data_IF_673220529226
#
_entry.id   IF_673220529226
#
_cell.length_a   1.000
_cell.length_b   1.000
_cell.length_c   1.000
_cell.angle_alpha   90.00
_cell.angle_beta   90.00
_cell.angle_gamma   90.00
#
_symmetry.space_group_name_H-M   'P 1'
#
loop_
_entity.id
_entity.type
_entity.pdbx_description
1 polymer ?
#
# COMPACT_ATOMS: atom_id res chain seq x y z
N UNK A 1 7.09 -10.30 1.39
CA UNK A 1 5.45 -10.18 0.82
C UNK A 1 4.41 -10.16 1.68
N UNK A 2 4.38 -11.12 3.04
CA UNK A 2 3.24 -11.51 4.10
C UNK A 2 3.79 -10.01 5.00
N UNK A 3 4.95 -9.95 5.17
CA UNK A 3 5.64 -8.40 6.04
C UNK A 3 5.37 -7.68 5.92
N UNK A 4 5.28 -7.05 4.02
CA UNK A 4 5.38 -5.88 3.53
C UNK A 4 3.67 -5.67 3.52
N UNK A 5 2.70 -6.63 3.29
CA UNK A 5 1.96 -6.15 3.73
C UNK A 5 1.16 -5.95 5.34
N UNK A 6 2.00 -6.71 6.20
CA UNK A 6 1.27 -6.49 7.76
C UNK A 6 1.96 -4.73 7.89
N UNK A 7 2.81 -4.50 7.49
CA UNK A 7 3.50 -3.17 7.67
C UNK A 7 2.30 -2.37 7.06
N UNK A 8 2.55 -2.32 5.63
CA UNK A 8 1.88 -1.68 4.81
C UNK A 8 0.12 -1.46 4.93
N UNK A 9 -0.55 -2.46 6.18
CA UNK A 9 -1.96 -2.78 6.33
C UNK A 9 -1.96 -1.44 7.43
N UNK A 10 -1.35 -0.81 8.44
CA UNK A 10 -1.26 0.05 9.41
C UNK A 10 -0.85 1.36 8.53
N UNK A 11 -0.14 1.80 7.77
CA UNK A 11 0.09 2.85 6.98
C UNK A 11 -0.97 3.37 6.04
N UNK A 12 -1.56 1.69 5.37
CA UNK A 12 -3.24 2.42 4.80
C UNK A 12 -4.21 2.35 5.31
N UNK A 13 -4.37 1.70 6.42
CA UNK A 13 -5.19 2.63 7.45
C UNK A 13 -5.06 4.21 8.14
N UNK A 14 -4.15 4.09 8.36
CA UNK A 14 -3.73 5.78 8.81
C UNK A 14 -3.86 7.08 7.86
N UNK A 15 -3.55 6.33 6.94
CA UNK A 15 -3.89 7.08 5.37
C UNK A 15 -5.31 7.46 4.81
N UNK A 16 -6.31 6.45 5.60
CA UNK A 16 -7.39 6.15 5.72
C UNK A 16 -8.00 5.64 4.31
N UNK A 17 -7.62 4.56 4.20
CA UNK A 17 -7.85 3.22 2.91
C UNK A 17 -7.75 2.10 3.79
N UNK A 18 -8.68 1.28 3.12
CA UNK A 18 -8.54 -0.24 3.56
C UNK A 18 -8.12 -0.93 2.45
N UNK A 19 -7.83 -1.92 2.57
CA UNK A 19 -7.57 -3.10 1.96
C UNK A 19 -8.63 -3.88 0.93
N UNK A 20 -9.17 -3.73 -0.03
CA UNK A 20 -10.40 -4.76 -0.33
C UNK A 20 -10.29 -5.97 -1.12
N UNK A 21 -8.80 -5.80 -1.90
CA UNK A 21 -8.88 -7.39 -2.66
C UNK A 21 -7.39 -7.16 -2.62
N UNK A 22 -6.89 -8.70 -2.77
CA UNK A 22 -5.52 -8.71 -3.17
C UNK A 22 -5.50 -9.69 -4.21
N UNK A 23 -4.97 -9.72 -5.63
CA UNK A 23 -5.13 -10.23 -6.57
C UNK A 23 -3.63 -10.93 -6.37
N UNK A 24 -3.59 -12.21 -6.88
CA UNK A 24 -1.91 -12.77 -7.14
C UNK A 24 -2.13 -13.41 -8.73
N UNK A 25 -1.25 -12.92 -9.32
CA UNK A 25 -1.10 -13.76 -10.51
C UNK A 25 0.31 -13.74 -11.18
N UNK A 26 0.37 -14.55 -12.23
CA UNK A 26 1.91 -14.57 -12.81
C UNK A 26 1.53 -14.17 -14.43
N UNK A 27 2.65 -13.42 -14.34
CA UNK A 27 2.64 -12.85 -16.21
C UNK A 27 3.42 -13.92 -16.47
N UNK A 28 2.62 -13.71 -18.45
CA UNK A 28 2.73 -14.93 -19.17
C UNK A 28 4.76 -14.78 -19.26
N UNK A 29 4.90 -15.84 -19.99
CA UNK A 29 6.07 -15.99 -20.92
C UNK A 29 7.80 -16.23 -19.20
N UNK A 30 6.74 -16.73 -18.25
CA UNK A 30 7.35 -16.96 -17.27
C UNK A 30 8.44 -15.33 -16.58
N UNK A 31 7.75 -14.27 -17.29
CA UNK A 31 8.23 -13.02 -16.04
C UNK A 31 7.51 -12.82 -15.17
N UNK A 32 6.92 -13.88 -14.45
CA UNK A 32 7.84 -13.65 -12.52
C UNK A 32 5.69 -13.62 -12.15
N UNK A 33 6.09 -13.44 -10.45
CA UNK A 33 5.06 -13.16 -10.16
C UNK A 33 4.50 -11.65 -9.75
N UNK A 34 3.18 -11.45 -9.90
CA UNK A 34 2.68 -9.89 -9.67
C UNK A 34 1.20 -10.13 -8.62
N UNK A 35 1.17 -8.64 -8.15
CA UNK A 35 0.44 -8.93 -6.45
C UNK A 35 -0.09 -7.30 -7.66
N UNK A 36 -1.68 -7.64 -7.64
CA UNK A 36 -2.27 -5.87 -7.57
C UNK A 36 -3.25 -6.10 -6.40
N UNK A 37 -3.25 -4.82 -5.97
CA UNK A 37 -3.71 -4.28 -4.10
C UNK A 37 -4.75 -3.57 -4.41
N UNK A 38 -5.85 -3.70 -4.41
CA UNK A 38 -6.74 -2.81 -4.62
C UNK A 38 -7.53 -2.35 -3.03
N UNK A 39 -7.39 -0.70 -2.85
CA UNK A 39 -7.06 -0.04 -1.50
C UNK A 39 -8.42 0.93 -1.97
N UNK A 40 -9.79 0.86 -0.84
CA UNK A 40 -11.02 1.64 -0.63
C UNK A 40 -10.41 2.49 0.06
N UNK A 41 -10.62 3.88 -0.67
CA UNK A 41 -10.69 5.42 0.01
C UNK A 41 -11.89 5.47 0.91
N UNK A 42 -11.62 5.53 2.02
CA UNK A 42 -13.34 4.58 3.30
C UNK A 42 -12.92 6.40 4.33
N UNK A 43 -11.99 7.26 4.30
CA UNK A 43 -11.72 8.35 4.76
C UNK A 43 -11.11 9.39 4.40
N UNK A 44 -11.03 10.99 4.59
CA UNK A 44 -10.38 11.72 4.31
C UNK A 44 -8.57 11.43 4.86
N UNK A 45 -8.17 12.36 4.08
CA UNK A 45 -6.27 11.63 4.45
C UNK A 45 -5.91 12.64 5.60
N UNK A 46 -5.68 12.62 6.20
CA UNK A 46 -5.30 13.10 7.88
C UNK A 46 -4.49 14.67 6.75
N UNK A 47 -4.39 15.94 7.50
CA UNK A 47 -4.06 17.03 6.61
C UNK A 47 -2.37 16.92 7.02
N UNK A 48 -1.98 16.28 8.05
CA UNK A 48 -0.37 15.91 7.88
C UNK A 48 0.45 15.14 6.97
N UNK A 49 -0.49 14.57 5.68
CA UNK A 49 0.04 13.78 4.50
C UNK A 49 -0.60 14.47 3.45
N UNK A 50 0.33 14.52 2.62
CA UNK A 50 1.77 14.03 2.41
C UNK A 50 2.87 15.23 3.44
N UNK A 51 4.14 14.17 3.77
CA UNK A 51 4.90 14.62 4.36
C UNK A 51 5.78 15.12 3.71
N UNK A 52 6.57 16.44 4.26
CA UNK A 52 7.78 16.80 3.17
C UNK A 52 8.04 15.79 2.04
N UNK A 53 8.41 16.48 1.40
CA UNK A 53 9.02 15.45 0.00
C UNK A 53 10.19 15.55 0.43
N UNK A 54 10.45 13.48 -0.07
CA UNK A 54 11.80 12.86 0.43
C UNK A 54 11.74 12.38 1.91
N UNK A 55 10.60 12.84 2.93
CA UNK A 55 10.38 12.31 3.89
C UNK A 55 9.84 10.86 4.05
N UNK A 56 8.83 10.42 3.59
CA UNK A 56 8.14 8.83 3.07
C UNK A 56 9.08 8.14 2.33
N UNK A 57 9.77 8.59 2.36
CA UNK A 57 11.36 7.75 1.71
C UNK A 57 12.22 6.87 2.91
N UNK A 58 12.51 7.99 3.02
CA UNK A 58 13.90 7.90 4.65
C UNK A 58 13.10 7.18 5.44
N UNK A 59 11.83 7.98 5.69
CA UNK A 59 11.25 7.34 6.92
C UNK A 59 10.18 6.93 6.52
N UNK A 60 9.74 5.45 6.23
CA UNK A 60 8.38 5.15 5.78
C UNK A 60 7.23 4.98 7.17
N UNK A 61 6.37 4.79 6.62
CA UNK A 61 4.94 4.58 7.50
C UNK A 61 4.95 3.13 8.22
#
# INVERSE_FOLDING_TARGET
MEEELADGKEAIELLGGKIKKIEHFQLPENNGERNILFIDKKRKTPKNFPRKPGVPNKNPL
#
